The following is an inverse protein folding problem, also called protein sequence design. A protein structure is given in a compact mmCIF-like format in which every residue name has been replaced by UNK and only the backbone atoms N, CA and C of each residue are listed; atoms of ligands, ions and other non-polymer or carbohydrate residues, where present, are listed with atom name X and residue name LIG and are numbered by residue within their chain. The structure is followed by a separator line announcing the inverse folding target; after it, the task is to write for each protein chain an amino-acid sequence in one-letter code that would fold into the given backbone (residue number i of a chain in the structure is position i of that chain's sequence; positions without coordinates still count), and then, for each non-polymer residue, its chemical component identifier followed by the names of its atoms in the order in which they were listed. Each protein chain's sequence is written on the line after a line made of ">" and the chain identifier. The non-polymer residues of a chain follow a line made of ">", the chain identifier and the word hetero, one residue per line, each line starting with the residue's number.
data_IF_401935325803
#
_entry.id   IF_401935325803
#
_cell.length_a   1.000
_cell.length_b   1.000
_cell.length_c   1.000
_cell.angle_alpha   90.00
_cell.angle_beta   90.00
_cell.angle_gamma   90.00
#
_symmetry.space_group_name_H-M   'P 1'
#
loop_
_entity.id
_entity.type
_entity.pdbx_description
1 polymer ?
#
# COMPACT_ATOMS: atom_id res chain seq x y z
N UNK A 1 19.24 -4.08 9.18
CA UNK A 1 18.67 -3.17 9.10
C UNK A 1 18.40 -3.47 10.92
N UNK A 2 18.83 -1.90 11.04
CA UNK A 2 18.23 -1.96 12.58
C UNK A 2 16.39 -1.85 12.55
N UNK A 3 15.75 -2.00 13.81
CA UNK A 3 14.60 -1.46 13.65
C UNK A 3 13.90 -0.18 13.76
N UNK A 4 13.68 0.59 13.06
CA UNK A 4 13.10 1.67 12.78
C UNK A 4 12.10 1.76 13.78
N UNK A 5 11.37 2.44 14.48
CA UNK A 5 10.50 3.27 15.58
C UNK A 5 9.44 4.24 14.92
N UNK A 6 8.55 4.09 14.67
CA UNK A 6 7.86 4.78 14.07
C UNK A 6 6.65 5.59 15.48
N UNK A 7 6.28 6.99 15.18
CA UNK A 7 5.28 7.45 15.98
C UNK A 7 4.51 8.33 14.91
N UNK A 8 2.99 8.72 15.62
CA UNK A 8 2.66 9.38 15.27
C UNK A 8 2.46 10.63 16.37
N UNK A 9 2.75 11.67 15.52
CA UNK A 9 2.82 12.80 16.66
C UNK A 9 1.53 14.32 16.12
N UNK A 10 0.90 15.02 17.01
CA UNK A 10 0.66 15.88 16.36
C UNK A 10 1.60 17.52 16.24
N UNK A 11 1.24 18.13 14.92
CA UNK A 11 2.10 19.21 14.72
C UNK A 11 1.90 20.29 15.07
N UNK A 12 2.42 21.66 15.07
CA UNK A 12 2.21 22.47 15.75
C UNK A 12 1.10 22.94 14.99
N UNK A 13 0.74 22.88 13.78
CA UNK A 13 -0.31 23.50 13.07
C UNK A 13 -1.47 22.41 13.34
N UNK A 14 -1.46 21.52 13.84
CA UNK A 14 -2.59 20.78 14.28
C UNK A 14 -2.90 19.37 13.42
N UNK A 15 -1.93 19.35 12.28
CA UNK A 15 -1.82 17.96 11.64
C UNK A 15 -1.18 16.76 11.98
N UNK A 16 -1.78 15.80 11.89
CA UNK A 16 -0.68 14.58 12.42
C UNK A 16 0.27 14.17 11.72
N UNK A 17 1.58 13.97 12.08
CA UNK A 17 2.00 13.14 11.07
C UNK A 17 2.67 11.75 11.60
N UNK A 18 3.08 10.73 10.79
CA UNK A 18 3.90 10.01 10.69
C UNK A 18 5.32 9.90 10.69
N UNK A 19 5.99 9.80 11.41
CA UNK A 19 8.04 10.00 11.50
C UNK A 19 8.68 8.84 12.35
N UNK A 20 9.76 9.10 11.68
CA UNK A 20 11.15 7.95 12.60
C UNK A 20 10.91 8.80 14.30
N UNK A 21 11.48 8.01 14.84
CA UNK A 21 11.80 8.32 16.32
C UNK A 21 13.08 8.62 16.96
N UNK A 22 13.63 8.16 15.37
CA UNK A 22 15.75 8.13 15.13
C UNK A 22 15.64 9.25 14.69
N UNK A 23 15.31 9.85 14.02
CA UNK A 23 15.54 11.14 13.18
C UNK A 23 14.48 11.90 13.27
N UNK A 24 15.13 13.72 12.47
CA UNK A 24 14.38 14.46 12.53
C UNK A 24 13.95 14.62 10.71
N UNK A 25 14.04 13.72 10.13
CA UNK A 25 13.76 13.81 8.94
C UNK A 25 12.15 14.05 8.66
N UNK A 26 12.12 14.63 7.28
CA UNK A 26 10.33 14.92 7.04
C UNK A 26 9.95 13.83 7.27
N UNK A 27 8.19 14.07 7.12
CA UNK A 27 7.65 13.16 8.14
C UNK A 27 7.47 12.06 7.35
N UNK A 28 7.24 10.89 6.86
CA UNK A 28 6.59 9.36 6.44
C UNK A 28 5.16 10.08 5.36
N UNK A 29 4.11 10.67 6.20
CA UNK A 29 2.90 10.87 5.98
C UNK A 29 2.44 11.59 6.99
N UNK A 30 1.74 12.78 6.58
CA UNK A 30 1.01 14.08 6.76
C UNK A 30 -0.84 14.13 6.61
N UNK A 31 -1.41 14.21 8.10
CA UNK A 31 -3.34 13.91 7.62
C UNK A 31 -3.34 15.40 8.05
N UNK A 32 -3.97 16.03 7.02
CA UNK A 32 -4.94 17.48 7.51
C UNK A 32 -6.10 17.20 7.46
N UNK A 33 -7.03 17.32 8.71
CA UNK A 33 -8.24 17.48 8.86
C UNK A 33 -8.69 18.92 8.37
N UNK A 34 -9.89 19.22 7.15
CA UNK A 34 -10.50 20.01 7.40
C UNK A 34 -11.10 20.98 8.68
N UNK A 35 -11.65 21.93 9.14
CA UNK A 35 -11.74 22.34 10.07
C UNK A 35 -13.29 21.77 10.62
N UNK A 36 -14.29 21.31 9.71
CA UNK A 36 -15.12 21.00 9.42
C UNK A 36 -15.26 19.59 10.04
N UNK A 37 -14.41 18.90 9.20
CA UNK A 37 -13.95 17.72 9.99
C UNK A 37 -13.71 17.31 11.59
N UNK A 38 -12.81 18.58 12.14
CA UNK A 38 -12.59 18.21 13.08
C UNK A 38 -13.89 18.46 14.46
N UNK A 39 -14.45 19.28 13.85
CA UNK A 39 -15.84 19.61 14.42
C UNK A 39 -16.34 18.58 14.72
N UNK A 40 -16.68 17.88 13.74
CA UNK A 40 -17.72 16.59 13.81
C UNK A 40 -16.80 15.60 14.47
N UNK A 41 -15.68 15.21 14.36
CA UNK A 41 -15.31 14.57 15.62
C UNK A 41 -14.92 14.73 16.91
N UNK A 42 -15.40 16.06 17.33
CA UNK A 42 -15.26 15.77 18.53
C UNK A 42 -14.21 15.92 19.11
N UNK A 43 -12.91 15.88 18.93
CA UNK A 43 -11.69 15.48 19.48
C UNK A 43 -11.13 14.33 19.75
N UNK A 44 -12.21 13.73 18.85
CA UNK A 44 -11.41 11.94 18.27
C UNK A 44 -10.33 12.26 16.77
N UNK A 45 -9.90 13.22 16.35
CA UNK A 45 -9.05 13.32 15.51
C UNK A 45 -8.07 12.30 15.37
N UNK A 46 -6.99 12.51 17.09
CA UNK A 46 -5.78 11.90 17.30
C UNK A 46 -6.75 9.92 16.80
N UNK A 47 -7.53 10.11 17.09
CA UNK A 47 -8.36 8.44 17.32
C UNK A 47 -8.22 8.19 15.60
N UNK A 48 -8.73 9.12 14.87
CA UNK A 48 -9.23 9.09 13.88
C UNK A 48 -7.78 8.52 12.80
N UNK A 49 -6.55 9.77 12.59
CA UNK A 49 -5.59 9.56 12.37
C UNK A 49 -4.53 8.47 12.37
N UNK A 50 -4.90 7.68 13.65
CA UNK A 50 -4.00 6.62 14.17
C UNK A 50 -4.49 5.44 13.39
N UNK A 51 -6.17 5.58 13.32
CA UNK A 51 -6.64 4.36 12.33
C UNK A 51 -6.77 4.41 11.13
N UNK A 52 -6.74 5.77 10.60
CA UNK A 52 -6.03 5.70 9.08
C UNK A 52 -5.22 5.32 8.92
N UNK A 53 -3.83 5.62 10.06
CA UNK A 53 -2.05 5.02 9.29
C UNK A 53 -2.79 3.87 9.51
N UNK A 54 -2.89 3.07 10.52
CA UNK A 54 -2.93 1.24 10.13
C UNK A 54 -3.66 0.84 9.16
N UNK A 55 -4.52 1.49 8.85
CA UNK A 55 -5.30 0.96 7.57
C UNK A 55 -4.39 1.33 6.30
N UNK A 56 -3.84 2.02 6.08
CA UNK A 56 -2.93 2.53 5.24
C UNK A 56 -1.84 1.05 5.18
N UNK A 57 -0.91 0.99 6.39
CA UNK A 57 0.18 0.07 6.52
C UNK A 57 -0.32 -1.77 5.96
N UNK A 58 -1.59 -1.78 6.49
CA UNK A 58 -2.50 -3.31 6.37
C UNK A 58 -2.62 -2.92 4.61
N UNK A 59 -3.30 -1.89 4.15
CA UNK A 59 -3.56 -2.20 2.68
C UNK A 59 -1.97 -2.44 1.92
N UNK A 60 -0.86 -1.69 2.55
CA UNK A 60 0.57 -1.62 1.69
C UNK A 60 0.72 -3.03 2.00
N UNK A 61 0.67 -3.83 3.08
CA UNK A 61 1.17 -5.38 3.09
C UNK A 61 0.22 -6.35 2.22
N UNK A 62 -1.14 -5.79 1.84
CA UNK A 62 -1.77 -6.70 0.94
C UNK A 62 -1.46 -6.80 -0.36
N UNK A 63 -0.64 -5.35 -1.14
CA UNK A 63 -0.23 -5.15 -2.51
C UNK A 63 0.87 -5.86 -2.46
N UNK A 64 1.60 -5.96 -1.74
CA UNK A 64 2.94 -6.92 -2.53
C UNK A 64 1.98 -8.63 -2.16
N UNK A 65 1.03 -8.34 -1.63
CA UNK A 65 0.83 -10.75 -1.87
C UNK A 65 -0.24 -10.20 -3.07
N UNK A 66 -0.89 -9.33 -3.29
CA UNK A 66 -2.24 -9.91 -5.09
C UNK A 66 -0.83 -9.54 -6.13
N UNK A 67 0.28 -8.96 -5.94
CA UNK A 67 1.20 -8.59 -6.88
C UNK A 67 2.54 -9.82 -7.13
N UNK A 68 2.13 -10.51 -6.17
CA UNK A 68 3.10 -12.14 -6.00
C UNK A 68 2.13 -13.03 -6.72
N UNK A 69 0.75 -13.03 -6.62
CA UNK A 69 0.20 -14.34 -7.24
C UNK A 69 -0.18 -13.99 -8.59
N UNK A 70 -0.65 -13.36 -9.31
CA UNK A 70 -0.54 -12.85 -10.92
C UNK A 70 0.30 -13.28 -11.69
N UNK A 71 1.53 -13.67 -10.99
CA UNK A 71 2.96 -13.99 -11.70
C UNK A 71 2.84 -15.74 -11.71
N UNK A 72 1.84 -16.62 -11.39
CA UNK A 72 1.78 -17.71 -11.74
C UNK A 72 1.72 -17.66 -13.41
N UNK A 73 3.01 -18.11 -13.78
CA UNK A 73 3.19 -18.45 -15.57
C UNK A 73 2.42 -20.02 -15.23
N UNK A 74 1.78 -19.59 -16.34
CA UNK A 74 1.36 -21.25 -17.03
C UNK A 74 2.32 -21.39 -18.00
N UNK A 75 3.34 -22.32 -17.21
CA UNK A 75 4.45 -22.94 -18.18
C UNK A 75 3.45 -23.94 -18.27
N UNK A 76 2.67 -24.44 -19.26
CA UNK A 76 2.34 -25.71 -19.98
C UNK A 76 2.98 -25.59 -21.29
N UNK A 77 4.05 -26.24 -21.26
CA UNK A 77 4.98 -26.93 -22.36
C UNK A 77 4.50 -26.69 -23.64
N UNK A 78 5.00 -26.08 -24.48
CA UNK A 78 5.05 -25.69 -26.01
C UNK A 78 5.35 -27.58 -26.07
N UNK A 79 4.74 -28.53 -26.53
CA UNK A 79 4.79 -28.87 -27.77
C UNK A 79 4.31 -29.33 -29.19
N UNK A 80 5.22 -29.13 -30.35
CA UNK A 80 5.28 -29.73 -31.01
C UNK A 80 3.96 -29.28 -32.60
N UNK A 81 4.16 -28.27 -33.50
CA UNK A 81 4.02 -27.76 -34.47
C UNK A 81 3.64 -29.21 -35.06
N UNK A 82 2.83 -29.60 -35.52
CA UNK A 82 2.35 -31.16 -36.34
C UNK A 82 2.62 -30.47 -37.66
N UNK A 83 3.08 -30.52 -38.78
CA UNK A 83 2.81 -30.18 -40.05
C UNK A 83 2.13 -30.58 -40.86
N UNK A 84 0.98 -30.37 -41.13
CA UNK A 84 -0.51 -30.75 -41.91
C UNK A 84 0.29 -31.00 -43.28
N UNK A 85 0.12 -32.59 -43.78
CA UNK A 85 0.65 -32.64 -45.32
C UNK A 85 -0.98 -32.53 -46.18
N UNK A 86 -0.15 -31.55 -46.85
CA UNK A 86 -1.22 -30.55 -48.16
C UNK A 86 -1.14 -31.62 -49.66
N UNK A 87 -2.01 -32.92 -49.96
CA UNK A 87 -2.16 -32.83 -50.92
C UNK A 87 -3.82 -32.85 -51.87
N UNK A 88 -3.39 -32.12 -52.43
CA UNK A 88 -5.45 -32.10 -53.28
C UNK A 88 -4.61 -32.19 -54.82
N UNK A 89 -5.37 -33.80 -55.14
CA UNK A 89 -5.73 -33.91 -56.80
C UNK A 89 -6.64 -34.34 -57.07
N UNK A 90 -7.82 -34.05 -57.50
CA UNK A 90 -9.49 -34.67 -58.41
C UNK A 90 -9.42 -33.80 -59.48
#
# INVERSE_FOLDING_TARGET
>A
MSPSFFEIVQLSDGDYALRRIDDDAAPLVRISFSEEAREMMENRDMNVAKAMIAAGIEAAGNIDYDMGHDMDWDEEDGDAIDPQPSYTLH
#
